data_IF_836721820519
#
_entry.id   IF_836721820519
#
_cell.length_a   1.000
_cell.length_b   1.000
_cell.length_c   1.000
_cell.angle_alpha   90.00
_cell.angle_beta   90.00
_cell.angle_gamma   90.00
#
_symmetry.space_group_name_H-M   'P 1'
#
loop_
_entity.id
_entity.type
_entity.pdbx_description
1 polymer ?
#
# COMPACT_ATOMS: atom_id res chain seq x y z
N UNK A 1 5.91 10.45 -1.52
CA UNK A 1 4.80 10.75 -0.79
C UNK A 1 5.06 11.39 0.68
N UNK A 2 4.15 12.39 0.94
CA UNK A 2 5.03 13.41 2.19
C UNK A 2 4.57 12.13 3.33
N UNK A 3 5.63 12.65 4.14
CA UNK A 3 5.07 11.93 6.19
C UNK A 3 3.29 11.66 6.19
N UNK A 4 2.79 12.96 6.40
CA UNK A 4 1.64 13.31 6.46
C UNK A 4 0.44 12.90 5.66
N UNK A 5 1.05 12.32 4.96
CA UNK A 5 -0.12 11.70 3.37
C UNK A 5 0.22 10.23 3.62
N UNK A 6 1.04 10.04 3.92
CA UNK A 6 1.61 8.49 4.28
C UNK A 6 1.13 7.84 5.77
N UNK A 7 0.98 8.48 6.53
CA UNK A 7 0.45 8.30 7.60
C UNK A 7 -0.99 7.97 7.95
N UNK A 8 -1.84 8.95 6.93
CA UNK A 8 -3.22 9.56 6.66
C UNK A 8 -3.59 8.03 5.77
N UNK A 9 -2.94 8.07 5.03
CA UNK A 9 -2.94 6.69 4.21
C UNK A 9 -2.98 5.47 4.92
N UNK A 10 -2.04 5.21 5.51
CA UNK A 10 -1.78 4.21 6.45
C UNK A 10 -3.17 4.10 7.70
N UNK A 11 -3.27 5.13 8.27
CA UNK A 11 -4.55 4.80 8.72
C UNK A 11 -6.05 4.36 8.41
N UNK A 12 -5.91 4.96 6.91
CA UNK A 12 -7.48 4.63 6.18
C UNK A 12 -7.59 3.34 6.08
N UNK A 13 -6.21 2.74 5.67
CA UNK A 13 -6.30 1.42 4.76
C UNK A 13 -6.61 0.12 5.84
N UNK A 14 -5.44 0.85 7.28
CA UNK A 14 -6.00 0.15 8.64
C UNK A 14 -7.09 -0.31 9.12
N UNK A 15 -7.99 1.03 8.95
CA UNK A 15 -9.82 0.97 9.27
C UNK A 15 -10.49 0.18 8.07
N UNK A 16 -9.99 0.18 6.95
CA UNK A 16 -11.04 -0.28 5.78
C UNK A 16 -10.28 -1.71 5.59
N UNK A 17 -8.81 -2.15 5.59
CA UNK A 17 -8.80 -3.49 5.76
C UNK A 17 -8.52 -4.41 6.72
N UNK A 18 -7.25 -3.98 7.35
CA UNK A 18 -6.72 -4.70 8.55
C UNK A 18 -5.90 -3.98 9.34
N UNK A 19 -5.79 -3.89 10.66
CA UNK A 19 -4.84 -2.99 11.58
C UNK A 19 -3.83 -3.55 11.53
N UNK A 20 -3.68 -4.31 11.11
CA UNK A 20 -2.25 -5.02 11.44
C UNK A 20 -1.30 -4.14 9.43
N UNK A 21 -1.65 -3.50 8.99
CA UNK A 21 -1.38 -3.22 7.60
C UNK A 21 -0.22 -1.93 7.71
N UNK A 22 1.03 -1.67 7.28
CA UNK A 22 1.92 -0.90 7.58
C UNK A 22 2.65 -0.25 6.36
N UNK A 23 2.89 1.14 6.15
CA UNK A 23 3.13 1.48 4.82
C UNK A 23 4.59 1.94 5.62
N UNK A 24 5.58 1.23 4.00
CA UNK A 24 6.72 1.44 4.94
C UNK A 24 7.21 2.17 2.77
N UNK A 25 8.03 3.42 3.25
CA UNK A 25 9.09 4.14 2.11
C UNK A 25 9.64 3.17 1.27
N UNK A 26 9.89 3.58 -0.02
CA UNK A 26 10.72 3.00 -1.17
C UNK A 26 11.57 4.21 -1.33
N UNK A 27 13.34 3.46 -1.24
CA UNK A 27 14.43 4.53 -1.50
C UNK A 27 14.17 5.36 -2.76
N UNK A 28 13.69 5.28 -4.01
CA UNK A 28 13.70 5.54 -5.18
C UNK A 28 12.57 5.71 -5.85
N UNK A 29 11.38 6.03 -4.90
CA UNK A 29 9.96 5.90 -5.49
C UNK A 29 9.13 6.35 -4.81
N UNK A 30 8.91 8.12 -4.80
CA UNK A 30 8.65 9.34 -4.07
C UNK A 30 7.15 8.61 -3.78
N UNK A 31 6.32 8.12 -4.92
CA UNK A 31 5.09 8.21 -5.22
C UNK A 31 4.68 6.90 -4.60
N UNK A 32 5.50 5.86 -4.62
CA UNK A 32 4.56 4.81 -3.95
C UNK A 32 5.22 4.22 -2.75
N UNK A 33 4.88 3.35 -2.08
CA UNK A 33 4.97 2.69 -0.52
C UNK A 33 4.62 1.48 -0.61
N UNK A 34 5.59 0.71 0.13
CA UNK A 34 5.03 -1.07 0.21
C UNK A 34 4.30 -0.75 1.77
N UNK A 35 3.40 -1.64 0.96
CA UNK A 35 2.17 -2.45 2.27
C UNK A 35 2.66 -3.87 2.55
N UNK A 36 2.98 -3.89 4.15
CA UNK A 36 3.24 -4.87 4.60
C UNK A 36 1.99 -4.72 5.69
N UNK A 37 1.60 -6.83 6.10
CA UNK A 37 0.69 -6.91 7.11
C UNK A 37 2.14 -7.91 7.88
N UNK A 38 2.02 -7.18 9.05
CA UNK A 38 3.00 -7.89 9.78
C UNK A 38 4.16 -7.69 9.04
N UNK A 39 4.94 -8.56 9.16
CA UNK A 39 6.00 -8.68 8.76
C UNK A 39 6.44 -9.35 7.32
N UNK A 40 4.65 -9.46 6.20
CA UNK A 40 5.17 -9.99 5.20
C UNK A 40 4.75 -8.75 4.16
N UNK A 41 5.49 -9.06 3.28
CA UNK A 41 5.60 -7.84 1.84
C UNK A 41 4.45 -8.30 1.22
N UNK A 42 2.93 -7.49 1.03
CA UNK A 42 2.00 -8.13 0.24
C UNK A 42 1.30 -7.38 -0.83
N UNK A 43 1.77 -5.75 -0.75
CA UNK A 43 1.28 -4.50 -1.62
C UNK A 43 2.07 -3.90 -1.74
N UNK A 44 1.81 -3.04 -3.22
CA UNK A 44 2.42 -1.90 -3.31
C UNK A 44 0.84 -1.15 -3.51
N UNK A 45 1.29 0.67 -2.86
CA UNK A 45 0.37 1.35 -3.16
C UNK A 45 0.96 2.96 -4.15
N UNK A 46 0.15 3.09 -4.91
CA UNK A 46 0.78 4.09 -5.91
C UNK A 46 -0.04 5.46 -5.85
N UNK A 47 0.88 6.86 -5.75
CA UNK A 47 -0.17 8.04 -5.46
C UNK A 47 -0.53 8.30 -7.53
N UNK A 48 -1.81 8.39 -7.50
CA UNK A 48 -2.07 8.89 -9.27
C UNK A 48 -2.76 10.32 -9.07
N UNK A 49 -2.10 11.15 -9.30
CA UNK A 49 -2.90 12.66 -9.83
C UNK A 49 -2.88 12.90 -11.20
N UNK A 50 -3.90 12.63 -11.70
CA UNK A 50 -4.51 12.81 -12.72
C UNK A 50 -6.17 13.73 -12.37
N UNK A 51 -6.09 14.66 -13.79
CA UNK A 51 -6.62 15.43 -14.23
C UNK A 51 -7.47 16.14 -12.86
N UNK A 52 -6.86 16.40 -12.30
CA UNK A 52 -6.54 17.56 -10.79
C UNK A 52 -7.38 16.40 -9.60
N UNK A 53 -7.35 15.54 -9.68
CA UNK A 53 -7.57 14.31 -8.59
C UNK A 53 -6.41 13.57 -7.78
N UNK A 54 -6.19 13.27 -6.96
CA UNK A 54 -5.27 12.45 -6.44
C UNK A 54 -5.94 11.48 -6.06
N UNK A 55 -5.51 10.31 -6.03
CA UNK A 55 -6.11 8.89 -5.77
C UNK A 55 -5.05 7.86 -5.02
N UNK A 56 -5.41 7.02 -5.06
CA UNK A 56 -4.29 6.08 -4.41
C UNK A 56 -4.65 4.69 -5.11
N UNK A 57 -3.82 3.77 -5.44
CA UNK A 57 -4.25 2.46 -5.74
C UNK A 57 -2.84 1.36 -5.57
N UNK A 58 -4.05 0.72 -4.74
CA UNK A 58 -3.45 -0.53 -4.14
C UNK A 58 -3.29 -1.76 -4.98
N UNK A 59 -2.18 -2.15 -5.34
CA UNK A 59 -2.06 -2.91 -6.26
C UNK A 59 -1.45 -4.60 -5.43
N UNK A 60 -2.10 -5.98 -5.38
CA UNK A 60 -1.95 -6.82 -4.65
C UNK A 60 -1.87 -7.92 -5.56
N UNK A 61 -0.87 -8.60 -5.60
CA UNK A 61 -0.46 -9.53 -6.62
C UNK A 61 -0.55 -10.93 -5.54
N UNK A 62 -1.39 -11.70 -5.87
CA UNK A 62 -1.59 -12.82 -5.53
C UNK A 62 -1.28 -14.48 -6.77
N UNK A 63 0.02 -14.64 -6.20
CA UNK A 63 0.48 -15.89 -7.03
C UNK A 63 -0.12 -17.17 -6.42
N UNK A 64 -0.82 -18.27 -7.90
CA UNK A 64 -1.37 -19.05 -7.94
C UNK A 64 -1.09 -20.27 -6.86
N UNK A 65 0.00 -20.53 -6.30
CA UNK A 65 0.66 -21.02 -5.34
C UNK A 65 0.01 -20.62 -3.81
N UNK A 66 -0.51 -19.33 -4.05
CA UNK A 66 -0.84 -19.13 -2.52
C UNK A 66 -2.07 -19.43 -2.48
N UNK A 67 -2.76 -19.66 -3.36
CA UNK A 67 -4.31 -20.31 -3.52
C UNK A 67 -4.23 -21.17 -3.31
N UNK A 68 -3.57 -22.18 -4.03
CA UNK A 68 -3.44 -23.35 -4.27
C UNK A 68 -3.09 -24.52 -3.08
N UNK A 69 -2.65 -23.64 -2.20
CA UNK A 69 -2.44 -24.38 -0.89
C UNK A 69 -0.77 -25.60 -1.26
N UNK A 70 -0.24 -24.82 -2.01
CA UNK A 70 1.24 -25.86 -2.16
C UNK A 70 2.86 -24.98 -3.01
#
# INVERSE_FOLDING_TARGET
MEREESLRLEAYLKEKLHPGLRLVARDKAADSMEVYLGAEFIAVVYKDEDEGETSYQFMMTVLKEDIMGG
#
